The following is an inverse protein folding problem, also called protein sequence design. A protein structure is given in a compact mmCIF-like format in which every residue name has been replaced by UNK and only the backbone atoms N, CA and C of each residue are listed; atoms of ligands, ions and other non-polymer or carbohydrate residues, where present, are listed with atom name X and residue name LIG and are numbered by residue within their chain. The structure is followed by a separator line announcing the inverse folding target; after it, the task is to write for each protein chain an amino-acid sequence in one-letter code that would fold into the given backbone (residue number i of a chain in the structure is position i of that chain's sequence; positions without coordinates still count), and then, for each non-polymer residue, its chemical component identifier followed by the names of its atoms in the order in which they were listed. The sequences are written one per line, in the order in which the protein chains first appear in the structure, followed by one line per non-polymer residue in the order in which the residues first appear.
data_IF_904805093208
#
_entry.id   IF_904805093208
#
_cell.length_a   1.000
_cell.length_b   1.000
_cell.length_c   1.000
_cell.angle_alpha   90.00
_cell.angle_beta   90.00
_cell.angle_gamma   90.00
#
_symmetry.space_group_name_H-M   'P 1'
#
loop_
_entity.id
_entity.type
_entity.pdbx_description
1 polymer ?
#
# COMPACT_ATOMS: atom_id res chain seq x y z
N UNK A 1 -61.70 -19.33 -31.92
CA UNK A 1 -60.88 -20.09 -31.35
C UNK A 1 -60.15 -20.77 -32.38
N UNK A 2 -59.03 -20.78 -32.29
CA UNK A 2 -58.10 -20.46 -30.95
C UNK A 2 -56.57 -20.67 -30.68
N UNK A 3 -56.21 -20.41 -30.12
CA UNK A 3 -54.68 -19.05 -29.88
C UNK A 3 -53.38 -20.15 -30.56
N UNK A 4 -53.05 -19.18 -31.41
CA UNK A 4 -51.29 -19.16 -31.79
C UNK A 4 -50.45 -19.62 -30.25
N UNK A 5 -49.95 -20.32 -30.32
CA UNK A 5 -48.99 -21.04 -29.51
C UNK A 5 -47.21 -20.61 -29.11
N UNK A 6 -47.24 -19.95 -28.14
CA UNK A 6 -45.85 -19.39 -27.61
C UNK A 6 -45.07 -19.90 -27.69
N UNK A 7 -44.22 -19.53 -28.84
CA UNK A 7 -42.56 -20.53 -29.14
C UNK A 7 -41.49 -20.11 -27.75
N UNK A 8 -41.53 -21.35 -26.80
CA UNK A 8 -40.56 -21.17 -25.42
C UNK A 8 -39.40 -20.64 -26.39
N UNK A 9 -38.29 -19.99 -25.50
CA UNK A 9 -37.13 -19.62 -26.04
C UNK A 9 -35.94 -21.18 -25.41
N UNK A 10 -35.69 -21.39 -26.67
CA UNK A 10 -34.76 -22.86 -26.52
C UNK A 10 -33.30 -22.57 -25.01
N UNK A 11 -33.52 -23.16 -24.11
CA UNK A 11 -32.49 -23.42 -23.16
C UNK A 11 -31.19 -24.18 -23.46
N UNK A 12 -30.31 -23.17 -24.31
CA UNK A 12 -28.91 -24.09 -24.35
C UNK A 12 -28.26 -23.88 -22.93
N UNK A 13 -28.68 -25.04 -22.38
CA UNK A 13 -27.56 -25.41 -21.62
C UNK A 13 -26.40 -26.00 -21.66
N UNK A 14 -25.28 -25.62 -23.05
CA UNK A 14 -24.53 -25.54 -23.59
C UNK A 14 -24.02 -27.30 -22.69
N UNK A 15 -23.15 -28.00 -22.66
CA UNK A 15 -22.09 -29.07 -21.93
C UNK A 15 -20.80 -28.59 -22.41
N UNK A 16 -20.01 -28.23 -21.35
CA UNK A 16 -19.04 -27.49 -20.99
C UNK A 16 -18.29 -28.43 -22.41
N UNK A 17 -17.37 -27.89 -23.04
CA UNK A 17 -16.45 -28.84 -24.16
C UNK A 17 -15.16 -29.21 -23.13
N UNK A 18 -14.73 -30.65 -23.47
CA UNK A 18 -13.94 -31.28 -22.82
C UNK A 18 -12.56 -29.95 -22.18
N UNK A 19 -12.09 -29.01 -23.19
CA UNK A 19 -11.54 -28.39 -23.00
C UNK A 19 -11.55 -27.05 -22.07
N UNK A 20 -12.96 -26.64 -21.93
CA UNK A 20 -13.41 -25.85 -21.21
C UNK A 20 -12.84 -26.53 -19.43
N UNK A 21 -13.59 -27.37 -19.14
CA UNK A 21 -13.68 -28.16 -18.11
C UNK A 21 -12.09 -28.26 -17.68
N UNK A 22 -10.97 -28.56 -18.98
CA UNK A 22 -9.46 -28.22 -18.45
C UNK A 22 -8.95 -27.29 -17.88
N UNK A 23 -9.56 -26.01 -18.68
CA UNK A 23 -8.96 -24.67 -18.34
C UNK A 23 -10.11 -24.12 -17.09
N UNK A 24 -10.70 -24.59 -16.82
CA UNK A 24 -11.58 -24.87 -15.59
C UNK A 24 -10.69 -25.44 -14.27
N UNK A 25 -10.51 -26.42 -14.36
CA UNK A 25 -9.56 -26.93 -13.37
C UNK A 25 -8.43 -26.46 -13.31
N UNK A 26 -7.39 -26.25 -13.94
CA UNK A 26 -6.23 -25.47 -14.28
C UNK A 26 -6.45 -24.14 -13.36
N UNK A 27 -7.09 -23.16 -13.57
CA UNK A 27 -7.72 -22.10 -12.75
C UNK A 27 -8.25 -22.19 -11.15
N UNK A 28 -8.48 -23.09 -11.37
CA UNK A 28 -8.98 -23.81 -9.80
C UNK A 28 -7.62 -24.41 -9.06
N UNK A 29 -7.19 -24.56 -9.64
CA UNK A 29 -5.75 -25.05 -9.20
C UNK A 29 -5.23 -24.39 -8.83
N UNK A 30 -4.53 -23.54 -10.16
CA UNK A 30 -3.92 -22.05 -9.82
C UNK A 30 -4.28 -21.03 -8.75
N UNK A 31 -5.45 -20.77 -8.25
CA UNK A 31 -5.91 -20.17 -7.68
C UNK A 31 -5.86 -20.58 -6.15
N UNK A 32 -5.98 -22.53 -5.76
CA UNK A 32 -6.32 -22.67 -4.74
C UNK A 32 -4.70 -22.97 -3.71
N UNK A 33 -3.79 -23.49 -5.21
CA UNK A 33 -2.46 -23.49 -4.57
C UNK A 33 -1.47 -21.86 -4.42
N UNK A 34 -1.92 -20.60 -5.12
CA UNK A 34 -1.86 -19.49 -4.66
C UNK A 34 -2.49 -19.18 -3.31
N UNK A 35 -3.58 -19.64 -2.72
CA UNK A 35 -4.06 -19.32 -1.64
C UNK A 35 -3.57 -20.24 -0.26
N UNK A 36 -3.31 -21.31 -0.53
CA UNK A 36 -2.67 -22.69 0.11
C UNK A 36 -1.45 -22.04 0.32
N UNK A 37 -0.34 -21.38 -0.45
CA UNK A 37 0.71 -20.95 -0.22
C UNK A 37 1.05 -19.42 0.50
N UNK A 38 0.29 -18.64 0.29
CA UNK A 38 -0.30 -17.39 1.24
C UNK A 38 -0.09 -17.90 2.53
N UNK A 39 -1.00 -18.88 2.84
CA UNK A 39 -1.47 -19.54 4.23
C UNK A 39 -0.44 -20.16 5.06
N UNK A 40 0.33 -20.49 3.79
CA UNK A 40 1.56 -21.63 4.33
C UNK A 40 2.52 -20.54 5.08
N UNK A 41 2.83 -19.33 3.94
CA UNK A 41 3.45 -18.48 4.61
C UNK A 41 3.23 -17.96 6.01
N UNK A 42 2.39 -17.62 6.16
CA UNK A 42 1.37 -16.68 7.28
C UNK A 42 1.70 -18.01 8.65
N UNK A 43 1.30 -19.21 8.07
CA UNK A 43 1.69 -20.18 9.21
C UNK A 43 3.03 -20.53 10.17
N UNK A 44 3.82 -20.61 8.89
CA UNK A 44 5.26 -20.88 9.05
C UNK A 44 5.53 -19.03 9.72
N UNK A 45 5.21 -17.86 9.79
CA UNK A 45 5.66 -16.88 10.07
C UNK A 45 5.22 -17.13 11.42
N UNK A 46 3.77 -17.45 11.90
CA UNK A 46 3.70 -17.49 12.93
C UNK A 46 4.18 -18.93 14.24
N UNK A 47 4.27 -19.46 13.39
CA UNK A 47 5.10 -21.01 13.72
C UNK A 47 6.56 -20.46 14.69
N UNK A 48 7.07 -19.82 13.24
CA UNK A 48 8.77 -19.57 13.97
C UNK A 48 9.07 -18.35 14.86
N UNK A 49 8.29 -16.95 14.45
CA UNK A 49 7.74 -15.73 15.52
C UNK A 49 7.06 -16.64 16.96
N UNK A 50 6.45 -16.95 16.98
CA UNK A 50 6.09 -17.34 18.57
C UNK A 50 7.00 -18.26 19.32
N UNK A 51 8.08 -18.85 18.71
CA UNK A 51 9.40 -19.19 19.84
C UNK A 51 9.89 -18.52 20.47
N UNK A 52 10.40 -17.24 20.06
CA UNK A 52 10.59 -16.38 20.62
C UNK A 52 10.66 -16.05 22.65
N UNK A 53 8.88 -15.86 22.38
CA UNK A 53 8.36 -15.36 23.33
C UNK A 53 8.81 -16.63 24.52
N UNK A 54 9.58 -18.24 24.26
CA UNK A 54 9.83 -19.22 25.65
C UNK A 54 10.52 -18.45 26.18
N UNK A 55 11.68 -17.37 25.38
CA UNK A 55 13.10 -16.64 26.32
C UNK A 55 12.84 -15.18 26.71
N UNK A 56 12.33 -14.34 25.52
CA UNK A 56 11.71 -12.89 25.58
C UNK A 56 10.34 -12.87 26.40
N UNK A 57 9.82 -12.25 26.87
CA UNK A 57 8.66 -11.78 27.52
C UNK A 57 7.80 -10.66 26.18
N UNK A 58 6.43 -10.99 26.23
CA UNK A 58 6.04 -10.07 25.17
C UNK A 58 6.28 -8.62 25.17
N UNK A 59 5.94 -7.95 26.58
CA UNK A 59 6.08 -6.43 26.84
C UNK A 59 7.26 -6.22 26.59
N UNK A 60 8.40 -6.86 26.88
CA UNK A 60 9.74 -6.60 26.32
C UNK A 60 9.73 -6.47 24.87
N UNK A 61 9.74 -7.37 24.47
CA UNK A 61 9.75 -7.38 23.27
C UNK A 61 9.08 -6.12 22.30
N UNK A 62 7.70 -5.98 22.88
CA UNK A 62 6.72 -4.43 21.67
C UNK A 62 7.07 -3.26 22.39
N UNK A 63 7.68 -3.09 23.78
CA UNK A 63 7.68 -1.85 23.98
C UNK A 63 9.41 -1.60 24.55
N UNK A 64 10.24 -2.74 24.09
CA UNK A 64 11.37 -2.43 24.85
C UNK A 64 12.31 -1.29 23.84
N UNK A 65 12.48 -0.42 24.24
CA UNK A 65 13.29 0.26 23.87
C UNK A 65 14.98 0.51 22.97
N UNK A 66 15.66 -0.60 22.90
CA UNK A 66 16.35 -0.89 22.35
C UNK A 66 16.65 -2.55 21.74
N UNK A 67 17.31 -2.18 20.35
CA UNK A 67 17.59 -3.22 19.55
C UNK A 67 18.58 -4.01 19.44
N UNK A 68 19.56 -5.00 19.97
CA UNK A 68 20.72 -4.95 20.29
C UNK A 68 20.93 -6.84 20.44
N UNK A 69 20.63 -7.60 19.08
CA UNK A 69 20.65 -8.83 19.45
C UNK A 69 21.76 -9.52 18.92
N UNK A 70 22.76 -8.70 19.13
CA UNK A 70 24.39 -9.31 19.16
C UNK A 70 25.03 -8.67 20.46
N UNK A 71 24.28 -7.97 21.43
CA UNK A 71 24.63 -7.75 22.92
C UNK A 71 24.60 -9.09 23.41
N UNK A 72 25.44 -8.91 25.21
CA UNK A 72 25.08 -9.56 26.00
C UNK A 72 24.91 -9.27 27.07
N UNK A 73 23.77 -9.26 27.83
CA UNK A 73 22.70 -10.15 27.14
C UNK A 73 21.75 -9.52 26.00
N UNK A 74 21.31 -10.28 25.01
CA UNK A 74 20.63 -9.21 23.97
C UNK A 74 19.59 -8.43 24.06
N UNK A 75 19.22 -7.69 23.79
CA UNK A 75 18.14 -6.75 23.48
C UNK A 75 17.15 -7.21 22.30
N UNK A 76 15.90 -7.66 22.58
CA UNK A 76 15.02 -7.49 21.39
C UNK A 76 13.86 -6.47 21.00
N UNK A 77 13.92 -5.06 22.18
CA UNK A 77 12.72 -4.11 21.63
C UNK A 77 12.75 -3.55 20.54
N UNK A 78 11.36 -3.65 19.89
CA UNK A 78 11.26 -3.46 18.76
C UNK A 78 10.48 -1.99 18.70
N UNK A 79 10.18 -1.28 19.89
CA UNK A 79 9.36 -0.25 19.66
C UNK A 79 9.91 1.02 18.85
N UNK A 80 10.85 1.41 18.80
CA UNK A 80 11.92 2.19 17.84
C UNK A 80 11.80 1.61 16.62
N UNK A 81 11.49 0.53 15.83
CA UNK A 81 11.52 0.35 14.54
C UNK A 81 9.75 0.08 14.47
N UNK A 82 9.22 -0.19 15.21
CA UNK A 82 7.98 0.44 14.75
C UNK A 82 7.52 1.45 15.10
N UNK A 83 8.12 2.45 15.68
CA UNK A 83 8.05 4.14 15.89
C UNK A 83 8.33 4.88 14.40
N UNK A 84 9.67 4.20 13.55
CA UNK A 84 10.03 4.30 13.15
C UNK A 84 9.70 4.11 11.40
N UNK A 85 8.39 2.69 11.49
CA UNK A 85 7.48 2.28 10.57
C UNK A 85 6.72 3.60 10.38
N UNK A 86 5.70 3.56 11.44
CA UNK A 86 4.50 4.19 11.54
C UNK A 86 4.75 5.66 11.14
N UNK A 87 5.96 5.96 11.69
CA UNK A 87 6.22 8.13 11.38
C UNK A 87 6.45 7.90 9.94
N UNK A 88 7.42 7.10 9.11
CA UNK A 88 7.55 7.24 7.81
C UNK A 88 6.49 7.18 6.85
N UNK A 89 5.63 6.03 7.31
CA UNK A 89 4.53 5.44 6.22
C UNK A 89 3.48 6.77 6.86
N UNK A 90 3.32 7.76 7.67
CA UNK A 90 2.58 8.83 7.85
C UNK A 90 2.86 9.90 7.76
N UNK A 91 4.28 10.52 7.08
CA UNK A 91 4.79 11.48 6.74
C UNK A 91 4.59 11.54 5.53
N UNK A 92 5.04 9.59 4.64
CA UNK A 92 4.81 9.80 3.27
C UNK A 92 2.97 9.80 2.80
N UNK A 93 2.02 9.59 3.82
CA UNK A 93 0.69 9.17 3.44
C UNK A 93 0.05 11.00 3.45
N UNK A 94 0.52 11.30 4.26
CA UNK A 94 0.90 13.33 3.94
C UNK A 94 0.77 13.76 2.91
N UNK A 95 2.28 13.33 2.29
CA UNK A 95 2.45 14.18 1.04
C UNK A 95 1.60 13.35 -0.22
N UNK A 96 1.55 11.60 -0.42
CA UNK A 96 1.31 11.26 -1.80
C UNK A 96 -0.55 11.00 -1.77
N UNK A 97 -0.94 11.32 -0.67
CA UNK A 97 -2.51 11.31 -0.47
C UNK A 97 -3.13 12.61 -1.39
N UNK A 98 -2.76 13.31 -0.62
CA UNK A 98 -2.96 14.87 -1.87
C UNK A 98 -2.72 15.48 -2.80
N UNK A 99 -1.34 15.22 -3.48
CA UNK A 99 -0.95 14.88 -4.61
C UNK A 99 -1.16 13.87 -5.63
N UNK A 100 -1.41 12.63 -5.02
CA UNK A 100 -2.01 11.53 -5.98
C UNK A 100 -3.43 11.75 -6.34
N UNK A 101 -4.31 12.24 -5.11
CA UNK A 101 -5.67 12.47 -5.46
C UNK A 101 -5.69 14.07 -6.10
N UNK A 102 -4.98 14.54 -6.03
CA UNK A 102 -5.14 16.43 -6.72
C UNK A 102 -4.90 15.86 -8.40
N UNK A 103 -4.27 14.83 -8.53
CA UNK A 103 -3.33 14.96 -9.62
C UNK A 103 -4.31 13.67 -10.61
N UNK A 104 -5.29 12.76 -9.87
CA UNK A 104 -6.05 12.04 -10.29
C UNK A 104 -7.38 12.43 -10.78
N UNK A 105 -7.65 14.34 -9.49
CA UNK A 105 -9.30 14.94 -9.98
C UNK A 105 -8.50 16.08 -11.78
N UNK A 106 -7.46 16.19 -11.47
CA UNK A 106 -6.53 16.99 -12.72
C UNK A 106 -7.37 15.85 -13.83
N UNK A 107 -6.81 14.83 -13.82
CA UNK A 107 -6.34 13.83 -15.20
C UNK A 107 -7.76 13.46 -15.35
N UNK A 108 -8.70 13.40 -14.54
CA UNK A 108 -10.18 13.59 -14.88
C UNK A 108 -11.40 14.37 -15.44
N UNK A 109 -10.64 15.73 -15.20
CA UNK A 109 -11.87 16.64 -15.47
C UNK A 109 -10.84 17.66 -16.06
N UNK A 110 -9.80 18.26 -15.31
CA UNK A 110 -9.50 19.35 -16.14
C UNK A 110 -8.13 19.49 -17.31
N UNK A 111 -7.38 18.33 -17.72
CA UNK A 111 -7.07 17.84 -18.57
C UNK A 111 -7.12 17.58 -19.56
N UNK A 112 -6.51 18.10 -20.88
CA UNK A 112 -7.16 18.29 -22.16
C UNK A 112 -6.55 16.44 -22.94
N UNK A 113 -7.37 15.95 -23.65
CA UNK A 113 -6.92 14.78 -24.31
C UNK A 113 -5.54 14.96 -24.57
N UNK A 114 -5.00 15.71 -24.80
CA UNK A 114 -3.43 15.03 -25.51
C UNK A 114 -2.44 15.00 -24.01
N UNK A 115 -2.77 15.37 -22.90
CA UNK A 115 -2.74 16.04 -21.69
C UNK A 115 -2.30 14.23 -20.76
N UNK A 116 -3.65 14.02 -21.68
CA UNK A 116 -4.36 12.66 -20.79
C UNK A 116 -3.43 11.42 -21.41
N UNK A 117 -2.99 11.72 -22.58
CA UNK A 117 -2.76 10.45 -22.95
C UNK A 117 -1.02 10.33 -23.60
N UNK A 118 -0.09 11.64 -22.61
CA UNK A 118 1.21 11.17 -22.11
C UNK A 118 1.34 11.07 -20.74
N UNK A 119 0.54 11.62 -19.94
CA UNK A 119 0.35 11.43 -18.68
C UNK A 119 0.12 10.20 -17.40
N UNK A 120 -0.88 10.11 -18.12
CA UNK A 120 -1.33 8.53 -18.11
C UNK A 120 -0.67 7.36 -17.83
N UNK A 121 -0.14 7.30 -19.41
CA UNK A 121 1.36 6.40 -19.21
C UNK A 121 2.72 6.39 -18.89
N UNK A 122 3.13 7.98 -18.74
CA UNK A 122 4.10 8.62 -17.42
C UNK A 122 3.52 7.62 -16.33
N UNK A 123 2.98 8.18 -15.79
CA UNK A 123 2.29 7.85 -14.22
C UNK A 123 2.48 6.00 -14.17
N UNK A 124 1.97 5.34 -14.96
CA UNK A 124 2.42 4.07 -15.00
C UNK A 124 3.68 3.55 -15.05
N UNK A 125 4.39 3.96 -15.85
CA UNK A 125 6.10 4.01 -16.21
C UNK A 125 6.54 4.29 -14.66
N UNK A 126 6.41 5.58 -14.27
CA UNK A 126 6.88 5.64 -12.51
C UNK A 126 6.79 4.38 -11.60
N UNK A 127 5.46 4.15 -11.63
CA UNK A 127 5.02 2.73 -11.05
C UNK A 127 5.60 1.73 -11.39
N UNK A 128 5.98 1.83 -12.50
CA UNK A 128 6.91 0.20 -12.96
C UNK A 128 8.20 -0.11 -12.56
N UNK A 129 9.16 1.32 -12.26
CA UNK A 129 10.17 1.76 -11.85
C UNK A 129 10.79 0.76 -10.32
N UNK A 130 11.70 -0.42 -10.52
CA UNK A 130 12.50 -1.28 -9.31
C UNK A 130 12.41 0.00 -7.98
N UNK A 131 11.86 -0.85 -7.02
CA UNK A 131 12.35 0.19 -5.42
C UNK A 131 13.41 0.44 -4.99
N UNK A 132 14.11 -0.45 -5.75
CA UNK A 132 15.62 -0.84 -5.31
C UNK A 132 16.14 1.06 -6.17
N UNK A 133 15.81 1.13 -7.49
CA UNK A 133 16.08 2.06 -8.25
C UNK A 133 15.97 3.43 -7.50
N UNK A 134 14.69 3.79 -7.05
CA UNK A 134 14.05 4.58 -6.31
C UNK A 134 14.95 5.20 -5.12
N UNK A 135 14.96 3.62 -4.43
CA UNK A 135 16.12 3.86 -3.11
C UNK A 135 17.42 4.25 -3.36
N UNK A 136 17.92 3.90 -4.81
CA UNK A 136 19.68 4.16 -4.78
C UNK A 136 19.56 6.09 -4.91
N UNK A 137 18.55 6.08 -5.94
CA UNK A 137 18.48 7.68 -6.24
C UNK A 137 18.00 8.49 -5.03
N UNK A 138 17.48 8.15 -3.90
CA UNK A 138 17.20 9.01 -2.41
C UNK A 138 18.43 8.25 -1.90
N UNK A 139 19.28 7.48 -2.08
CA UNK A 139 20.67 7.61 -0.93
C UNK A 139 21.96 9.00 -2.02
N UNK A 140 21.41 8.63 -3.74
CA UNK A 140 23.09 9.13 -4.48
C UNK A 140 22.77 10.37 -4.62
N UNK A 141 21.40 10.40 -4.68
CA UNK A 141 21.19 12.20 -5.30
C UNK A 141 20.43 13.07 -4.30
N UNK A 142 19.49 12.43 -4.02
CA UNK A 142 18.41 13.19 -2.67
C UNK A 142 19.43 13.31 -1.27
N UNK A 143 19.78 12.79 -1.05
CA UNK A 143 20.44 12.39 0.31
C UNK A 143 21.94 13.78 0.77
N UNK A 144 22.64 13.84 -0.33
CA UNK A 144 23.24 15.18 -0.77
C UNK A 144 22.68 16.11 -0.69
N UNK A 145 21.55 16.20 -1.61
CA UNK A 145 20.84 17.61 -1.46
C UNK A 145 20.05 18.19 -0.34
N UNK A 146 19.92 17.02 0.05
CA UNK A 146 18.85 17.28 1.66
C UNK A 146 19.84 18.00 2.42
N UNK A 147 21.13 17.62 2.96
CA UNK A 147 22.42 17.97 3.90
C UNK A 147 22.55 19.40 3.12
N UNK A 148 23.00 19.72 1.69
CA UNK A 148 23.44 20.77 1.37
C UNK A 148 21.91 21.67 1.55
N UNK A 149 21.19 21.89 1.45
CA UNK A 149 20.07 22.34 1.17
C UNK A 149 19.31 23.24 2.45
N UNK A 150 19.29 21.98 3.40
CA UNK A 150 18.49 22.22 5.03
C UNK A 150 19.56 21.98 6.13
N UNK A 151 20.93 21.99 5.55
CA UNK A 151 22.09 21.81 6.64
C UNK A 151 21.94 20.93 7.70
N UNK A 152 21.85 20.04 7.26
CA UNK A 152 21.68 18.26 7.91
C UNK A 152 22.27 17.59 8.46
N UNK A 153 22.72 16.62 9.16
CA UNK A 153 24.09 15.96 9.49
C UNK A 153 23.95 14.75 8.64
N UNK A 154 22.90 13.99 8.39
CA UNK A 154 22.24 12.81 7.35
C UNK A 154 21.17 13.48 6.62
N UNK A 155 21.31 13.02 5.26
CA UNK A 155 20.53 12.85 4.37
C UNK A 155 19.47 11.62 4.37
N UNK A 156 19.96 10.67 5.05
CA UNK A 156 19.68 9.47 5.32
C UNK A 156 18.76 9.56 6.55
N UNK A 157 17.54 9.97 6.37
CA UNK A 157 16.57 10.10 7.34
C UNK A 157 14.68 9.85 7.21
N UNK A 158 14.02 10.13 8.06
CA UNK A 158 12.60 9.80 7.77
C UNK A 158 11.94 10.79 6.56
N UNK A 159 12.59 12.08 6.48
CA UNK A 159 11.86 13.08 5.64
C UNK A 159 12.21 12.43 4.01
N UNK A 160 13.66 12.02 3.94
CA UNK A 160 14.10 11.18 2.44
C UNK A 160 12.99 10.04 2.06
N UNK A 161 13.31 8.71 2.95
CA UNK A 161 12.54 7.93 3.51
C UNK A 161 10.76 7.94 3.00
N UNK A 162 10.53 9.13 3.79
CA UNK A 162 9.04 9.33 3.33
C UNK A 162 8.64 9.93 2.13
N UNK A 163 9.58 10.93 1.26
CA UNK A 163 9.38 11.37 0.00
C UNK A 163 9.84 10.41 -1.49
N UNK A 164 10.49 9.28 -1.49
CA UNK A 164 10.80 8.42 -2.09
C UNK A 164 9.63 7.38 -1.59
N UNK A 165 9.20 6.54 -0.58
CA UNK A 165 7.68 6.43 -0.42
C UNK A 165 6.64 6.95 -1.36
N UNK A 166 6.51 8.15 -1.11
CA UNK A 166 5.87 9.14 -1.65
C UNK A 166 5.39 8.92 -2.80
N UNK A 167 7.09 9.42 -3.62
CA UNK A 167 6.67 9.32 -5.31
C UNK A 167 6.46 7.37 -5.32
N UNK A 168 6.15 6.52 -4.87
CA UNK A 168 6.07 5.38 -5.52
C UNK A 168 4.80 5.30 -5.00
N UNK A 169 4.26 6.04 -4.01
CA UNK A 169 2.77 5.66 -3.40
C UNK A 169 1.87 6.47 -4.82
N UNK A 170 2.45 7.63 -5.16
CA UNK A 170 1.28 8.62 -6.15
C UNK A 170 1.28 8.30 -7.27
N UNK A 171 1.91 7.12 -7.84
CA UNK A 171 1.08 6.73 -9.29
C UNK A 171 -0.11 5.87 -8.51
N UNK A 172 -0.37 5.19 -7.79
CA UNK A 172 -1.07 3.77 -7.30
C UNK A 172 -2.27 4.74 -7.29
N UNK A 173 -1.95 5.94 -6.52
CA UNK A 173 -3.15 6.48 -5.71
C UNK A 173 -3.93 7.22 -6.89
N UNK A 174 -3.16 7.79 -7.82
CA UNK A 174 -3.49 9.03 -9.16
C UNK A 174 -4.12 7.81 -9.86
N UNK A 175 -3.64 7.01 -10.38
CA UNK A 175 -4.32 5.89 -11.37
C UNK A 175 -5.84 5.29 -11.01
N UNK A 176 -5.86 4.52 -9.99
CA UNK A 176 -6.76 3.93 -9.64
C UNK A 176 -7.94 5.14 -8.81
N UNK A 177 -7.80 6.16 -8.89
CA UNK A 177 -8.44 7.44 -8.07
C UNK A 177 -9.00 8.46 -9.72
N UNK A 178 -8.00 8.07 -10.50
CA UNK A 178 -8.67 8.15 -12.09
C UNK A 178 -9.81 7.79 -12.22
N UNK A 179 -9.65 6.27 -12.52
CA UNK A 179 -10.80 5.47 -12.74
C UNK A 179 -12.24 5.42 -12.18
N UNK A 180 -11.50 5.78 -11.05
CA UNK A 180 -12.65 5.60 -9.87
C UNK A 180 -13.63 6.59 -10.34
N UNK A 181 -13.19 7.94 -10.38
CA UNK A 181 -13.57 9.17 -10.83
C UNK A 181 -14.00 8.70 -12.59
N UNK A 182 -13.87 7.86 -13.29
CA UNK A 182 -14.40 8.02 -14.54
C UNK A 182 -15.34 6.66 -14.49
N UNK A 183 -15.79 5.83 -13.27
CA UNK A 183 -17.03 5.07 -13.14
C UNK A 183 -17.40 5.58 -12.45
N UNK A 184 -17.81 6.83 -12.48
CA UNK A 184 -19.29 7.55 -12.16
C UNK A 184 -20.02 7.72 -13.71
N UNK A 185 -20.90 7.34 -13.45
CA UNK A 185 -22.16 7.34 -14.53
C UNK A 185 -22.11 8.88 -15.05
N UNK A 186 -21.75 9.26 -16.77
CA UNK A 186 -21.87 10.39 -17.51
C UNK A 186 -22.90 11.38 -17.26
N UNK A 187 -23.46 10.78 -16.97
CA UNK A 187 -25.85 11.50 -16.91
C UNK A 187 -25.62 12.33 -15.80
N UNK A 188 -24.87 11.83 -14.65
CA UNK A 188 -24.78 13.00 -13.13
C UNK A 188 -24.27 13.86 -13.57
N UNK A 189 -22.81 13.84 -14.68
CA UNK A 189 -22.01 15.06 -14.98
C UNK A 189 -22.79 16.05 -16.04
N UNK A 190 -23.59 15.54 -17.24
CA UNK A 190 -24.42 16.08 -18.11
C UNK A 190 -25.18 16.63 -17.34
N UNK A 191 -26.37 16.33 -16.20
CA UNK A 191 -27.39 16.61 -15.82
C UNK A 191 -26.48 17.79 -14.72
N UNK A 192 -25.74 17.80 -14.36
CA UNK A 192 -24.81 19.03 -13.29
C UNK A 192 -24.34 20.18 -14.12
N UNK A 193 -24.07 20.22 -15.52
CA UNK A 193 -23.44 21.03 -16.26
C UNK A 193 -25.26 21.57 -16.86
N UNK A 194 -26.36 20.59 -17.33
CA UNK A 194 -27.54 20.97 -17.68
C UNK A 194 -28.42 22.16 -16.90
N UNK A 195 -27.81 21.82 -15.41
CA UNK A 195 -28.47 22.86 -14.37
C UNK A 195 -27.65 23.85 -14.51
N UNK A 196 -26.86 24.46 -15.19
CA UNK A 196 -25.69 25.29 -14.99
C UNK A 196 -24.58 25.65 -13.97
N UNK A 197 -23.98 24.60 -13.70
CA UNK A 197 -22.99 24.46 -12.70
C UNK A 197 -21.89 24.01 -13.65
N UNK A 198 -20.64 25.00 -12.85
CA UNK A 198 -19.72 25.10 -13.19
C UNK A 198 -18.62 23.76 -13.40
N UNK A 199 -18.00 23.25 -13.74
CA UNK A 199 -16.86 22.63 -14.14
C UNK A 199 -16.37 21.80 -12.65
N UNK A 200 -16.07 22.81 -11.60
CA UNK A 200 -15.61 22.50 -10.31
C UNK A 200 -16.66 22.44 -9.51
N UNK A 201 -17.59 23.07 -10.11
CA UNK A 201 -18.59 22.47 -9.09
C UNK A 201 -19.54 20.95 -9.23
N UNK A 202 -19.08 20.83 -10.55
CA UNK A 202 -19.40 19.42 -11.07
C UNK A 202 -18.42 18.38 -9.98
N UNK A 203 -17.13 18.45 -10.75
CA UNK A 203 -15.88 17.81 -9.68
C UNK A 203 -16.33 17.81 -8.45
N UNK A 204 -16.39 18.42 -7.41
CA UNK A 204 -16.39 18.51 -6.26
C UNK A 204 -17.73 18.63 -5.92
N UNK A 205 -19.09 18.86 -6.17
CA UNK A 205 -20.00 18.26 -5.47
C UNK A 205 -21.48 16.82 -6.10
N UNK A 206 -20.46 16.43 -7.14
CA UNK A 206 -21.31 15.34 -8.20
C UNK A 206 -20.27 14.13 -8.10
N UNK A 207 -18.86 14.09 -8.82
CA UNK A 207 -18.05 12.96 -9.25
C UNK A 207 -17.32 12.96 -8.17
N UNK A 208 -16.87 14.07 -7.47
CA UNK A 208 -15.97 13.45 -5.81
C UNK A 208 -16.70 12.99 -5.35
N UNK A 209 -17.60 12.86 -4.63
CA UNK A 209 -18.63 12.47 -3.49
C UNK A 209 -18.66 10.95 -4.42
N UNK A 210 -19.38 10.91 -5.58
CA UNK A 210 -19.49 9.57 -6.17
C UNK A 210 -18.53 8.51 -6.41
N UNK A 211 -17.00 9.28 -6.08
CA UNK A 211 -15.71 8.32 -6.83
C UNK A 211 -15.13 8.01 -5.12
N UNK A 212 -15.94 8.63 -3.87
CA UNK A 212 -14.71 8.82 -2.97
C UNK A 212 -14.70 7.06 -2.71
N UNK A 213 -15.36 6.78 -2.27
CA UNK A 213 -15.13 4.74 -2.23
C UNK A 213 -13.93 4.25 -2.87
N UNK A 214 -13.97 4.50 -4.38
CA UNK A 214 -12.92 4.31 -5.02
C UNK A 214 -11.29 4.62 -5.04
N UNK A 215 -11.29 6.37 -4.58
CA UNK A 215 -10.36 7.06 -4.04
C UNK A 215 -10.26 6.59 -2.49
N UNK A 216 -10.73 6.10 -1.86
CA UNK A 216 -10.33 5.49 -0.53
C UNK A 216 -9.90 4.06 -0.68
N UNK A 217 -10.02 3.75 -1.53
CA UNK A 217 -9.75 2.20 -2.08
C UNK A 217 -8.32 2.16 -2.60
N UNK A 218 -8.00 3.23 -3.72
CA UNK A 218 -6.87 3.76 -4.17
C UNK A 218 -5.85 4.16 -3.11
N UNK A 219 -5.92 5.04 -2.10
CA UNK A 219 -5.78 5.20 -1.15
C UNK A 219 -5.01 4.33 -0.34
N UNK A 220 -5.85 3.33 0.15
CA UNK A 220 -5.36 2.07 1.20
C UNK A 220 -4.03 1.32 0.10
N UNK A 221 -4.80 1.03 -0.85
CA UNK A 221 -3.62 0.04 -1.65
C UNK A 221 -2.25 0.90 -2.00
N UNK A 222 -2.46 2.17 -1.85
CA UNK A 222 -1.15 3.24 -1.97
C UNK A 222 -0.64 3.26 -0.91
N UNK A 223 -0.85 2.99 0.17
CA UNK A 223 -0.53 2.94 1.66
C UNK A 223 0.12 1.85 1.69
N UNK A 224 -0.87 1.00 1.66
CA UNK A 224 -0.17 -0.60 1.74
C UNK A 224 0.87 -1.13 1.45
N UNK A 225 1.13 -0.40 0.09
CA UNK A 225 2.50 -1.14 -0.75
C UNK A 225 3.74 -0.22 0.27
N UNK A 226 3.07 0.82 0.38
CA UNK A 226 4.73 1.81 1.06
C UNK A 226 5.07 1.22 2.43
N UNK A 227 3.97 1.26 3.59
CA UNK A 227 4.24 0.78 4.47
C UNK A 227 4.92 -0.69 4.69
N UNK A 228 4.65 -1.89 3.32
CA UNK A 228 5.53 -2.91 3.28
C UNK A 228 6.88 -2.68 2.53
N UNK A 229 6.91 -1.60 1.98
CA UNK A 229 8.12 -1.35 1.48
C UNK A 229 9.74 -1.37 2.33
N UNK A 230 10.44 -2.55 1.61
CA UNK A 230 11.63 -2.81 2.24
C UNK A 230 12.60 -2.09 1.73
N UNK A 231 13.18 -1.93 0.16
CA UNK A 231 14.20 -1.53 -0.18
C UNK A 231 14.48 -0.41 -0.30
N UNK A 232 13.45 0.47 -0.60
CA UNK A 232 13.51 1.82 -0.47
C UNK A 232 14.25 2.60 1.17
N UNK A 233 13.18 2.16 1.82
CA UNK A 233 13.82 2.06 3.28
C UNK A 233 14.74 1.89 3.92
N UNK A 234 15.00 0.55 3.46
CA UNK A 234 16.38 -0.09 3.64
C UNK A 234 17.71 1.04 3.30
N UNK A 235 17.48 1.70 2.18
CA UNK A 235 18.67 2.60 1.76
C UNK A 235 18.73 3.66 2.18
N UNK A 236 17.31 4.29 1.95
CA UNK A 236 17.51 5.80 2.48
C UNK A 236 16.93 6.13 4.07
N UNK A 237 16.63 5.57 5.01
CA UNK A 237 15.55 5.57 6.15
C UNK A 237 17.54 6.09 7.17
N UNK A 238 18.50 5.88 6.71
CA UNK A 238 19.54 5.55 7.75
C UNK A 238 19.83 4.79 8.57
N UNK A 239 18.74 3.77 9.20
CA UNK A 239 19.27 2.45 9.62
C UNK A 239 19.08 2.39 11.26
N UNK A 240 18.88 3.19 11.95
CA UNK A 240 19.32 4.09 13.39
C UNK A 240 17.98 3.20 13.90
N UNK A 241 18.04 2.12 15.09
CA UNK A 241 17.50 1.88 16.01
C UNK A 241 16.81 2.58 17.07
N UNK A 242 16.28 3.73 16.91
CA UNK A 242 16.36 4.94 18.19
C UNK A 242 14.78 5.68 17.42
N UNK A 243 14.41 5.81 19.27
CA UNK A 243 12.89 6.74 18.43
C UNK A 243 13.27 8.17 18.23
N UNK A 244 12.59 8.52 16.86
CA UNK A 244 12.98 9.89 16.20
C UNK A 244 12.22 10.79 17.13
N UNK A 245 13.31 11.98 17.50
CA UNK A 245 12.41 13.29 17.83
C UNK A 245 12.49 14.40 16.42
N UNK A 246 12.89 13.81 15.65
CA UNK A 246 13.08 15.03 14.38
C UNK A 246 12.35 14.33 13.43
N UNK A 247 11.80 14.83 11.61
CA UNK A 247 11.96 14.42 10.98
C UNK A 247 13.27 14.17 10.19
N UNK A 248 14.44 14.89 10.30
CA UNK A 248 15.61 14.77 9.81
C UNK A 248 16.29 13.31 10.91
N UNK A 249 15.70 12.34 12.02
CA UNK A 249 16.62 11.94 12.49
C UNK A 249 16.56 10.13 11.62
N UNK A 250 17.34 9.90 11.81
CA UNK A 250 17.88 8.04 11.02
C UNK A 250 16.57 7.35 12.21
N UNK A 251 16.25 6.46 11.21
CA UNK A 251 15.24 5.32 11.67
C UNK A 251 15.72 3.63 10.60
N UNK A 252 14.77 3.10 11.66
CA UNK A 252 15.40 1.88 10.90
C UNK A 252 13.78 0.83 11.25
N UNK A 253 13.09 1.18 9.81
CA UNK A 253 11.74 0.18 10.04
C UNK A 253 11.51 -1.38 9.97
N UNK A 254 10.80 -1.52 10.42
CA UNK A 254 10.28 -3.10 10.87
C UNK A 254 11.07 -3.87 9.62
N UNK A 255 10.22 -3.40 8.22
CA UNK A 255 10.64 -4.09 7.05
C UNK A 255 12.26 -4.31 6.42
N UNK A 256 12.75 -3.06 6.46
CA UNK A 256 14.39 -2.72 6.66
C UNK A 256 14.88 -3.60 7.61
N UNK A 257 14.79 -3.75 8.76
CA UNK A 257 15.36 -4.56 9.87
C UNK A 257 15.69 -6.04 10.12
N UNK A 258 13.97 -6.65 9.21
CA UNK A 258 13.87 -8.11 8.65
C UNK A 258 15.05 -8.27 7.39
N UNK A 259 14.95 -7.67 6.43
CA UNK A 259 15.90 -8.08 5.26
C UNK A 259 17.48 -7.64 5.49
N UNK A 260 17.69 -6.74 6.48
CA UNK A 260 19.24 -6.25 6.91
C UNK A 260 19.46 -7.57 7.42
N UNK A 261 18.76 -8.28 8.38
CA UNK A 261 19.66 -9.15 9.18
C UNK A 261 19.62 -10.51 9.22
N UNK A 262 18.36 -11.10 8.26
CA UNK A 262 17.79 -12.21 7.98
C UNK A 262 19.07 -12.98 7.50
N UNK A 263 19.55 -12.48 6.72
CA UNK A 263 20.62 -13.10 5.97
C UNK A 263 21.92 -13.59 6.42
N UNK A 264 22.20 -12.91 8.03
CA UNK A 264 23.18 -12.50 8.23
C UNK A 264 22.84 -13.66 10.21
N UNK A 265 21.76 -13.82 10.46
CA UNK A 265 21.60 -14.52 11.38
C UNK A 265 21.48 -15.74 11.39
N UNK A 266 22.70 -16.95 11.91
CA UNK A 266 22.32 -18.08 12.10
C UNK A 266 21.39 -18.94 12.59
N UNK A 267 20.53 -20.10 11.40
CA UNK A 267 19.64 -20.86 11.58
C UNK A 267 18.98 -20.94 12.86
N UNK A 268 18.20 -20.43 13.77
CA UNK A 268 17.54 -21.52 14.44
C UNK A 268 17.82 -20.69 15.96
N UNK A 269 18.81 -19.68 15.97
CA UNK A 269 19.09 -18.63 16.88
C UNK A 269 18.16 -18.18 17.46
N UNK A 270 18.19 -16.88 18.39
CA UNK A 270 17.14 -16.15 19.02
C UNK A 270 16.87 -14.92 18.30
N UNK A 271 17.71 -14.77 17.87
CA UNK A 271 18.28 -13.50 16.75
C UNK A 271 16.96 -13.86 15.60
N UNK A 272 17.00 -15.01 15.00
CA UNK A 272 16.38 -15.64 14.09
C UNK A 272 14.91 -15.57 14.33
N UNK A 273 14.42 -16.10 15.29
CA UNK A 273 13.63 -16.12 16.03
C UNK A 273 12.83 -15.23 16.20
N UNK A 274 13.46 -14.34 16.68
CA UNK A 274 12.74 -12.41 16.77
C UNK A 274 13.12 -11.79 14.92
N UNK A 275 13.53 -11.88 14.57
CA UNK A 275 13.40 -11.46 12.71
C UNK A 275 12.09 -12.19 12.75
N UNK A 276 11.75 -13.38 12.64
CA UNK A 276 10.40 -13.80 12.77
C UNK A 276 9.24 -13.46 13.56
N UNK A 277 9.25 -13.14 15.08
CA UNK A 277 8.83 -12.03 15.70
C UNK A 277 8.49 -10.58 15.14
N UNK A 278 9.29 -9.50 14.57
CA UNK A 278 8.89 -8.66 13.64
C UNK A 278 8.19 -8.83 12.78
N UNK A 279 8.42 -9.61 11.97
CA UNK A 279 7.58 -10.10 11.04
C UNK A 279 5.94 -10.18 11.06
N UNK A 280 5.86 -11.33 12.54
CA UNK A 280 4.79 -11.21 12.74
C UNK A 280 4.02 -10.36 13.02
N UNK A 281 4.56 -9.03 13.35
CA UNK A 281 4.01 -7.87 14.43
C UNK A 281 3.70 -6.92 13.03
N UNK A 282 4.89 -6.57 11.95
CA UNK A 282 4.46 -6.01 10.75
C UNK A 282 3.29 -6.65 10.22
N UNK A 283 3.32 -8.34 9.81
CA UNK A 283 1.34 -8.60 9.56
C UNK A 283 0.92 -7.97 9.95
N UNK A 284 0.57 -8.04 11.45
CA UNK A 284 -0.57 -7.60 12.47
C UNK A 284 -0.81 -6.39 12.18
N UNK A 285 -0.27 -5.38 12.55
CA UNK A 285 -0.10 -4.02 11.86
C UNK A 285 -0.38 -3.90 10.46
N UNK A 286 0.03 -4.29 9.39
CA UNK A 286 -0.76 -4.02 8.42
C UNK A 286 -1.94 -4.99 8.05
N UNK A 287 -2.41 -5.70 8.82
CA UNK A 287 -3.56 -6.69 8.41
C UNK A 287 -4.63 -5.54 9.09
N UNK A 288 -4.34 -4.92 10.63
CA UNK A 288 -4.96 -4.59 11.05
C UNK A 288 -5.29 -2.99 10.37
N UNK A 289 -3.88 -2.20 9.97
CA UNK A 289 -4.72 -1.14 9.02
C UNK A 289 -5.31 -1.11 8.03
N UNK A 290 -5.03 -2.36 7.21
CA UNK A 290 -5.64 -2.31 6.17
C UNK A 290 -7.59 -3.26 6.59
N UNK A 291 -7.58 -3.26 7.56
CA UNK A 291 -8.88 -3.83 8.18
C UNK A 291 -9.40 -2.69 8.75
N UNK A 292 -8.72 -1.37 9.26
CA UNK A 292 -9.92 -0.41 9.77
C UNK A 292 -9.88 0.27 8.36
N UNK A 293 -9.31 0.18 7.39
CA UNK A 293 -9.24 1.33 6.12
C UNK A 293 -10.30 0.73 5.51
N UNK A 294 -10.47 -0.46 5.25
CA UNK A 294 -11.56 -0.88 4.69
C UNK A 294 -12.78 -1.07 5.11
N UNK A 295 -12.76 -0.72 6.39
CA UNK A 295 -14.23 -0.29 7.54
C UNK A 295 -14.46 0.81 7.11
N UNK A 296 -13.65 1.73 7.04
CA UNK A 296 -14.06 3.25 6.78
C UNK A 296 -14.15 3.49 5.35
N UNK A 297 -13.86 2.99 4.19
CA UNK A 297 -13.79 2.81 2.70
C UNK A 297 -15.87 2.34 2.67
N UNK A 298 -15.61 1.07 3.17
CA UNK A 298 -17.30 0.69 3.20
C UNK A 298 -18.52 1.64 3.77
N UNK A 299 -17.95 2.40 4.45
CA UNK A 299 -19.02 3.39 5.20
C UNK A 299 -19.37 4.24 4.40
N UNK A 300 -18.55 5.10 2.66
CA UNK A 300 -18.81 5.47 2.15
C UNK A 300 -19.61 5.35 0.94
N UNK A 301 -19.39 3.68 0.72
CA UNK A 301 -20.14 3.37 -0.16
C UNK A 301 -20.97 3.43 -0.02
N UNK A 302 -22.08 3.42 1.66
CA UNK A 302 -23.54 3.15 1.69
C UNK A 302 -23.94 4.25 1.57
N UNK A 303 -23.56 5.13 1.78
CA UNK A 303 -23.98 6.57 1.78
C UNK A 303 -24.07 7.12 0.51
N UNK A 304 -23.41 7.02 -0.75
CA UNK A 304 -23.00 7.47 -2.34
C UNK A 304 -24.44 6.13 -2.91
N UNK A 305 -24.57 4.95 -2.70
CA UNK A 305 -25.94 4.52 -3.43
C UNK A 305 -27.39 4.96 -2.21
N UNK A 306 -27.40 5.47 -1.33
CA UNK A 306 -28.41 6.06 -0.37
C UNK A 306 -29.04 7.38 -0.98
N UNK A 307 -28.35 8.27 -1.62
CA UNK A 307 -28.37 9.50 -2.37
C UNK A 307 -28.48 9.82 -3.88
N UNK A 308 -28.76 8.50 -4.16
CA UNK A 308 -29.00 8.43 -5.76
C UNK A 308 -30.31 7.95 -5.93
#
# INVERSE_FOLDING_TARGET
MGPAALSEPNRLHGSKTRREKWIQRFFLAAGGFSVLAMLLIVVFLFKEGIWLFATVSIPDFLFGQAWYPTYEPADFGIAPLIVGSLVVTAVSSLIAVPLGVAVALYLAEVATHRVREWMKPAVELLASLPSVVLGFVGMVVLAPLMQEWLDIPSGLNILNASLMLAIMAIPTITSISEDALHAVPRELKEASLALGATRWETLTRVLLPGALSGIGTAVILGMSRAMGETMVVLMVAGGAAQIPSSIFDSVRPLPATIAAEMGETPFGSEHYYALFAIGMVLFLITLGFNLVAAHISRRYQQKGASTL
#
